data_IF_650140104125
#
_entry.id   IF_650140104125
#
_cell.length_a   1.000
_cell.length_b   1.000
_cell.length_c   1.000
_cell.angle_alpha   90.00
_cell.angle_beta   90.00
_cell.angle_gamma   90.00
#
_symmetry.space_group_name_H-M   'P 1'
#
loop_
_entity.id
_entity.type
_entity.pdbx_description
1 polymer ?
#
# COMPACT_ATOMS: atom_id res chain seq x y z
N UNK A 1 4.64 24.66 15.88
CA UNK A 1 5.67 24.25 16.41
C UNK A 1 5.00 22.73 17.16
N UNK A 2 4.10 22.61 17.58
CA UNK A 2 3.33 21.42 18.15
C UNK A 2 2.77 20.14 17.24
N UNK A 3 2.45 20.92 16.16
CA UNK A 3 2.14 19.84 14.60
C UNK A 3 3.53 19.26 14.31
N UNK A 4 4.36 19.90 14.44
CA UNK A 4 5.86 19.61 13.66
C UNK A 4 6.19 18.42 14.29
N UNK A 5 5.90 18.45 15.85
CA UNK A 5 7.03 17.92 16.24
C UNK A 5 6.49 16.77 16.83
N UNK A 6 4.91 15.93 16.17
CA UNK A 6 3.79 15.60 15.83
C UNK A 6 4.19 14.34 14.72
N UNK A 7 4.64 15.20 13.88
CA UNK A 7 4.72 14.74 12.66
C UNK A 7 6.41 13.58 12.23
N UNK A 8 7.28 14.47 12.96
CA UNK A 8 8.79 14.07 13.58
C UNK A 8 8.72 12.46 14.12
N UNK A 9 7.69 12.69 14.99
CA UNK A 9 7.59 11.54 16.27
C UNK A 9 6.72 10.64 15.36
N UNK A 10 5.77 10.83 14.77
CA UNK A 10 4.92 9.63 13.82
C UNK A 10 5.84 9.37 12.72
N UNK A 11 6.71 9.94 12.15
CA UNK A 11 7.62 9.42 10.80
C UNK A 11 8.87 8.59 11.56
N UNK A 12 9.37 8.81 12.90
CA UNK A 12 10.55 8.11 13.62
C UNK A 12 10.00 6.75 13.83
N UNK A 13 8.06 6.54 14.53
CA UNK A 13 7.63 5.34 14.37
C UNK A 13 7.30 4.61 13.69
N UNK A 14 7.38 5.26 12.40
CA UNK A 14 7.17 4.15 11.30
C UNK A 14 8.26 3.69 11.14
N UNK A 15 9.11 4.40 10.56
CA UNK A 15 10.68 3.61 10.55
C UNK A 15 10.81 2.69 11.74
N UNK A 16 10.84 2.97 12.66
CA UNK A 16 10.71 1.81 13.97
C UNK A 16 9.82 0.34 13.70
N UNK A 17 8.87 0.73 13.38
CA UNK A 17 7.84 -0.24 13.00
C UNK A 17 8.28 -1.09 12.07
N UNK A 18 8.66 -0.31 10.64
CA UNK A 18 9.48 -1.36 9.97
C UNK A 18 10.84 -1.80 9.87
N UNK A 19 11.52 -1.35 11.30
CA UNK A 19 12.30 -2.30 11.62
C UNK A 19 12.39 -3.14 12.33
N UNK A 20 10.62 -3.39 13.02
CA UNK A 20 10.39 -4.42 13.64
C UNK A 20 10.39 -5.39 13.03
N UNK A 21 9.64 -6.08 11.82
CA UNK A 21 8.87 -6.72 11.02
C UNK A 21 10.38 -7.40 10.20
N UNK A 22 11.23 -6.57 10.14
CA UNK A 22 12.80 -7.08 9.89
C UNK A 22 13.41 -7.96 10.78
N UNK A 23 13.48 -7.12 12.17
CA UNK A 23 14.15 -7.85 13.05
C UNK A 23 13.53 -9.18 13.28
N UNK A 24 11.94 -8.93 13.58
CA UNK A 24 11.24 -10.48 14.19
C UNK A 24 11.65 -12.01 13.28
N UNK A 25 11.71 -11.13 11.55
CA UNK A 25 11.56 -12.68 10.92
C UNK A 25 13.35 -12.90 10.62
N UNK A 26 14.03 -11.90 10.24
CA UNK A 26 15.68 -12.42 11.01
C UNK A 26 15.91 -13.21 12.53
N UNK A 27 15.29 -12.69 13.21
CA UNK A 27 15.58 -13.32 14.84
C UNK A 27 14.86 -15.03 14.36
N UNK A 28 13.92 -15.17 14.43
CA UNK A 28 13.55 -16.63 13.67
C UNK A 28 14.37 -17.25 12.87
N UNK A 29 14.50 -16.90 11.70
CA UNK A 29 16.19 -17.54 10.92
C UNK A 29 17.22 -17.62 11.36
N UNK A 30 17.63 -17.03 12.13
CA UNK A 30 19.02 -16.80 12.57
C UNK A 30 18.65 -18.13 13.95
N UNK A 31 17.51 -17.89 14.64
CA UNK A 31 17.46 -19.31 15.43
C UNK A 31 17.32 -20.59 14.78
N UNK A 32 16.53 -20.64 13.91
CA UNK A 32 16.74 -22.00 12.81
C UNK A 32 17.72 -22.33 12.32
N UNK A 33 18.31 -21.71 11.89
CA UNK A 33 20.29 -22.03 11.35
C UNK A 33 20.40 -22.27 12.36
N UNK A 34 20.90 -21.66 13.60
CA UNK A 34 21.39 -21.87 14.69
C UNK A 34 21.22 -23.31 15.32
N UNK A 35 20.02 -24.45 15.02
CA UNK A 35 18.96 -25.42 15.49
C UNK A 35 19.08 -26.47 14.31
N UNK A 36 19.47 -26.17 13.31
CA UNK A 36 19.98 -27.12 12.21
C UNK A 36 21.63 -27.02 12.20
N UNK A 37 22.59 -26.61 12.45
CA UNK A 37 23.74 -26.35 12.74
C UNK A 37 24.15 -27.10 13.88
N UNK A 38 23.60 -27.17 14.87
CA UNK A 38 24.19 -27.15 16.40
C UNK A 38 25.26 -25.82 16.85
N UNK A 39 24.92 -24.62 16.51
CA UNK A 39 25.99 -23.48 16.50
C UNK A 39 24.87 -22.96 17.83
N UNK A 40 26.10 -22.19 19.03
CA UNK A 40 25.14 -22.03 20.36
C UNK A 40 26.06 -20.43 20.49
N UNK A 41 26.54 -19.99 18.96
CA UNK A 41 26.92 -18.50 19.48
C UNK A 41 26.57 -17.59 17.76
N UNK A 42 25.25 -17.30 17.94
CA UNK A 42 24.62 -16.90 17.16
C UNK A 42 24.67 -15.49 17.25
N UNK A 43 24.95 -15.17 18.57
CA UNK A 43 24.10 -13.61 19.10
C UNK A 43 24.80 -12.16 18.94
N UNK A 44 26.31 -12.18 18.27
CA UNK A 44 27.07 -11.33 18.08
C UNK A 44 26.92 -10.48 16.47
N UNK A 45 26.45 -11.27 16.04
CA UNK A 45 26.18 -10.31 14.63
C UNK A 45 24.94 -9.77 14.36
N UNK A 46 23.82 -10.22 14.80
CA UNK A 46 22.08 -9.96 14.90
C UNK A 46 22.65 -8.69 15.94
N UNK A 47 23.51 -9.01 17.14
CA UNK A 47 22.95 -7.62 17.75
C UNK A 47 24.23 -6.53 17.56
N UNK A 48 25.04 -6.48 16.70
CA UNK A 48 26.19 -5.49 15.76
C UNK A 48 25.30 -4.93 14.72
N UNK A 49 23.97 -5.59 13.61
CA UNK A 49 23.32 -5.20 13.06
C UNK A 49 21.90 -4.17 13.56
N UNK A 50 21.54 -4.73 14.80
CA UNK A 50 20.54 -3.96 15.22
C UNK A 50 21.21 -2.82 16.26
N UNK A 51 22.27 -2.67 16.82
CA UNK A 51 22.70 -1.82 17.21
C UNK A 51 22.98 -0.44 16.37
N UNK A 52 23.75 -0.92 15.07
CA UNK A 52 23.90 -0.02 13.71
C UNK A 52 22.21 0.51 13.42
N UNK A 53 21.13 -0.46 13.19
CA UNK A 53 20.32 0.13 13.23
C UNK A 53 19.49 1.14 14.03
N UNK A 54 20.05 0.79 15.14
CA UNK A 54 19.51 2.04 16.06
C UNK A 54 20.59 3.36 16.23
N UNK A 55 21.51 3.37 16.01
CA UNK A 55 22.48 4.38 15.67
C UNK A 55 22.53 5.42 14.55
N UNK A 56 22.08 4.47 13.35
CA UNK A 56 21.31 4.95 12.20
C UNK A 56 20.02 6.00 12.69
N UNK A 57 19.50 5.37 13.56
CA UNK A 57 17.87 5.98 13.76
C UNK A 57 18.33 7.63 14.65
N UNK A 58 19.02 7.41 15.69
CA UNK A 58 19.56 8.47 16.50
C UNK A 58 20.39 9.49 15.88
N UNK A 59 20.98 9.31 14.86
CA UNK A 59 22.05 9.91 13.33
C UNK A 59 21.28 10.95 12.62
N UNK A 60 19.53 10.22 12.24
CA UNK A 60 18.93 10.92 11.36
C UNK A 60 17.97 12.00 12.53
N UNK A 61 17.60 11.35 13.80
CA UNK A 61 17.09 12.32 14.83
C UNK A 61 17.95 13.28 14.98
N UNK A 62 19.53 12.95 15.44
CA UNK A 62 20.27 14.42 16.14
C UNK A 62 20.09 15.68 14.47
N UNK A 63 20.13 15.21 13.03
CA UNK A 63 20.18 15.55 12.26
C UNK A 63 18.97 16.12 12.34
N UNK A 64 17.70 16.01 12.53
CA UNK A 64 16.53 16.78 12.80
C UNK A 64 16.52 17.83 13.61
N UNK A 65 17.20 17.48 15.00
CA UNK A 65 17.18 18.58 15.91
C UNK A 65 18.62 19.64 15.30
N UNK A 66 19.57 19.34 14.51
CA UNK A 66 19.86 20.53 14.04
C UNK A 66 19.56 22.16 13.84
N UNK A 67 18.32 21.42 13.53
CA UNK A 67 17.16 22.35 12.44
C UNK A 67 16.25 23.41 13.40
N UNK A 68 16.31 22.44 14.94
CA UNK A 68 15.51 23.25 16.13
C UNK A 68 16.44 23.65 17.17
N UNK A 69 17.68 24.35 17.18
CA UNK A 69 18.52 24.57 18.73
C UNK A 69 17.97 24.50 19.73
N UNK A 70 16.84 25.68 19.82
CA UNK A 70 15.77 26.15 21.18
C UNK A 70 14.85 24.94 21.68
N UNK A 71 15.06 23.77 21.05
CA UNK A 71 13.90 22.67 21.87
C UNK A 71 14.94 22.20 23.03
N UNK A 72 15.01 22.52 23.98
CA UNK A 72 15.58 22.14 25.66
C UNK A 72 15.15 20.61 25.98
N UNK A 73 13.63 20.22 25.77
CA UNK A 73 13.41 18.86 25.60
C UNK A 73 13.72 17.93 25.44
N UNK A 74 13.58 18.24 23.59
CA UNK A 74 14.19 17.52 22.64
C UNK A 74 15.55 17.19 22.69
N UNK A 75 16.43 17.87 22.80
CA UNK A 75 17.59 18.08 23.25
C UNK A 75 18.02 17.18 24.80
N UNK A 76 17.29 17.24 25.32
CA UNK A 76 17.62 16.32 26.86
C UNK A 76 17.23 14.97 26.28
N UNK A 77 15.79 14.44 25.73
CA UNK A 77 15.60 13.51 25.19
C UNK A 77 16.66 12.90 23.97
N UNK A 78 17.29 13.62 23.04
CA UNK A 78 18.12 12.72 22.36
C UNK A 78 19.60 12.73 22.95
N UNK A 79 20.12 13.55 24.02
CA UNK A 79 20.82 13.05 24.92
C UNK A 79 20.68 11.81 25.42
N UNK A 80 19.60 11.49 26.06
CA UNK A 80 19.27 10.64 26.91
C UNK A 80 19.32 9.41 25.55
N UNK A 81 18.84 9.07 24.64
CA UNK A 81 18.77 8.22 23.62
C UNK A 81 20.06 8.17 22.90
N UNK A 82 20.88 8.88 23.00
CA UNK A 82 22.14 8.85 22.71
C UNK A 82 23.00 8.11 24.09
N UNK A 83 23.00 8.31 25.00
CA UNK A 83 23.69 7.89 26.38
C UNK A 83 23.08 6.73 26.53
N UNK A 84 21.69 6.24 25.82
CA UNK A 84 21.79 5.03 26.01
C UNK A 84 21.80 3.69 24.56
N UNK A 85 21.64 4.38 23.58
CA UNK A 85 22.90 3.74 22.46
C UNK A 85 24.05 3.20 22.94
N UNK A 86 24.96 4.16 23.32
CA UNK A 86 26.09 3.82 23.85
C UNK A 86 25.97 2.85 25.15
N UNK A 87 25.01 3.13 26.16
CA UNK A 87 24.75 1.66 27.14
C UNK A 87 24.40 0.40 26.51
N UNK A 88 23.73 0.31 24.94
CA UNK A 88 23.23 -0.75 24.56
C UNK A 88 24.74 -1.35 23.81
N UNK A 89 25.38 -0.75 23.01
CA UNK A 89 26.25 -1.01 22.67
C UNK A 89 27.19 -1.58 24.01
N UNK A 90 27.85 -0.35 25.01
CA UNK A 90 28.61 -1.46 26.03
C UNK A 90 27.78 -2.83 26.29
N UNK A 91 26.70 -2.84 26.53
CA UNK A 91 26.55 -3.90 27.41
C UNK A 91 26.17 -5.38 26.41
N UNK A 92 25.92 -5.19 24.75
CA UNK A 92 25.90 -5.83 23.99
C UNK A 92 27.22 -6.99 24.06
N UNK A 93 28.22 -7.45 25.58
CA UNK A 93 28.93 -8.54 25.99
C UNK A 93 28.17 -8.96 26.77
N UNK A 94 27.02 -9.03 27.55
CA UNK A 94 26.90 -9.34 28.31
C UNK A 94 25.27 -9.54 28.68
N UNK A 95 24.34 -10.28 28.39
CA UNK A 95 23.11 -10.64 28.88
C UNK A 95 22.37 -11.42 27.81
N UNK A 96 21.15 -12.59 28.52
CA UNK A 96 20.42 -13.39 27.72
C UNK A 96 19.18 -12.73 27.26
N UNK A 97 18.74 -13.38 25.94
CA UNK A 97 17.43 -13.32 25.19
C UNK A 97 16.22 -13.21 25.61
N UNK A 98 16.11 -13.83 26.88
CA UNK A 98 14.94 -13.94 28.14
C UNK A 98 14.67 -12.92 28.36
N UNK A 99 15.44 -12.25 29.04
CA UNK A 99 15.54 -10.60 29.70
C UNK A 99 14.93 -9.48 28.44
N UNK A 100 15.34 -9.45 27.42
CA UNK A 100 14.89 -8.99 26.11
C UNK A 100 13.64 -8.71 25.82
N UNK A 101 13.05 -10.07 25.37
CA UNK A 101 12.23 -10.23 25.13
C UNK A 101 10.58 -9.57 25.86
N UNK A 102 11.34 -9.99 27.14
CA UNK A 102 10.08 -9.83 28.01
C UNK A 102 10.26 -8.12 28.38
N UNK A 103 11.27 -7.43 28.34
CA UNK A 103 11.28 -6.01 27.69
C UNK A 103 10.47 -5.52 27.06
N UNK A 104 11.03 -6.06 25.79
CA UNK A 104 10.23 -5.78 24.01
C UNK A 104 8.41 -5.82 24.74
N UNK A 105 8.28 -7.07 25.77
CA UNK A 105 6.90 -7.32 25.31
C UNK A 105 6.32 -6.25 26.63
N UNK A 106 6.78 -6.10 27.58
CA UNK A 106 6.71 -4.71 28.65
C UNK A 106 6.64 -3.17 27.86
N UNK A 107 7.45 -2.95 26.59
CA UNK A 107 7.51 -2.02 26.04
C UNK A 107 5.95 -2.02 25.00
N UNK A 108 5.93 -3.18 23.83
CA UNK A 108 4.30 -3.61 23.66
C UNK A 108 3.37 -2.89 24.63
N UNK A 109 3.18 -3.37 25.71
CA UNK A 109 2.10 -3.21 26.49
C UNK A 109 2.16 -1.63 26.94
N UNK A 110 3.02 -1.05 27.25
CA UNK A 110 3.29 0.24 27.50
C UNK A 110 3.08 1.16 26.76
N UNK A 111 3.50 0.67 25.24
CA UNK A 111 3.03 1.65 24.01
C UNK A 111 1.29 1.76 23.56
N UNK A 112 1.08 0.36 23.82
CA UNK A 112 -0.23 0.41 23.40
C UNK A 112 -1.41 0.84 24.63
N UNK A 113 -0.51 1.30 25.84
CA UNK A 113 -1.43 1.82 26.94
C UNK A 113 -1.10 3.50 26.43
N UNK A 114 -0.49 3.88 26.51
CA UNK A 114 0.27 5.74 25.97
C UNK A 114 -0.98 5.71 24.80
N UNK A 115 -0.58 4.79 23.95
CA UNK A 115 -1.57 5.13 22.19
C UNK A 115 -3.31 5.71 22.63
N UNK A 116 -3.63 4.54 23.64
CA UNK A 116 -4.93 4.48 24.16
C UNK A 116 -5.37 5.93 24.89
N UNK A 117 -4.60 6.27 25.92
CA UNK A 117 -4.53 7.28 27.28
C UNK A 117 -4.43 8.44 26.04
N UNK A 118 -3.62 8.70 25.11
CA UNK A 118 -3.15 9.79 24.42
C UNK A 118 -4.57 10.09 23.05
N UNK A 119 -4.80 9.16 22.88
CA UNK A 119 -6.48 8.96 22.15
C UNK A 119 -7.84 9.34 22.85
N UNK A 120 -7.96 8.88 24.14
CA UNK A 120 -8.72 9.46 24.99
C UNK A 120 -8.26 10.95 26.11
N UNK A 121 -7.29 11.34 25.97
CA UNK A 121 -6.78 12.69 26.18
C UNK A 121 -7.40 13.50 25.10
N UNK A 122 -6.73 13.65 23.73
CA UNK A 122 -6.96 14.32 22.58
C UNK A 122 -8.79 14.37 22.13
N UNK A 123 -9.53 13.02 22.70
CA UNK A 123 -10.70 13.55 22.61
C UNK A 123 -11.14 14.35 24.04
N UNK A 124 -10.96 14.42 25.05
CA UNK A 124 -11.32 15.31 26.48
C UNK A 124 -10.60 16.50 26.24
N UNK A 125 -9.88 17.08 25.31
CA UNK A 125 -9.63 17.98 24.86
C UNK A 125 -10.10 18.80 23.47
N UNK A 126 -11.13 17.87 23.13
CA UNK A 126 -11.63 18.82 21.62
C UNK A 126 -11.04 18.44 20.79
N UNK A 127 -10.05 18.15 20.29
CA UNK A 127 -9.69 17.83 19.05
C UNK A 127 -9.92 16.53 18.15
N UNK A 128 -11.25 17.21 17.83
CA UNK A 128 -11.70 16.26 16.77
C UNK A 128 -10.87 16.18 15.33
N UNK A 129 -9.51 16.46 15.37
CA UNK A 129 -8.63 17.12 14.02
C UNK A 129 -8.37 15.11 13.56
N UNK A 130 -7.82 15.73 12.45
CA UNK A 130 -6.62 14.82 11.10
C UNK A 130 -6.05 13.84 12.34
N UNK A 131 -5.74 14.07 13.17
CA UNK A 131 -4.58 13.17 14.15
C UNK A 131 -5.67 11.97 14.46
N UNK A 132 -6.86 11.92 14.82
CA UNK A 132 -7.95 10.71 15.29
C UNK A 132 -8.31 9.89 14.10
N UNK A 133 -8.18 10.66 12.86
CA UNK A 133 -8.46 10.18 11.65
C UNK A 133 -7.23 8.97 11.24
N UNK A 134 -6.29 10.08 11.32
CA UNK A 134 -5.06 8.74 11.00
C UNK A 134 -4.84 7.85 12.10
N UNK A 135 -4.79 8.15 12.76
CA UNK A 135 -5.27 6.91 13.95
C UNK A 135 -6.27 5.72 13.79
N UNK A 136 -7.34 6.28 13.28
CA UNK A 136 -8.33 5.69 12.84
C UNK A 136 -7.63 4.45 12.10
N UNK A 137 -7.66 5.01 11.00
CA UNK A 137 -6.62 4.79 9.46
C UNK A 137 -5.84 3.40 9.94
N UNK A 138 -4.80 3.57 10.54
CA UNK A 138 -4.07 2.58 11.06
C UNK A 138 -4.78 1.86 12.30
N UNK A 139 -5.62 2.34 12.87
CA UNK A 139 -6.32 0.99 13.70
C UNK A 139 -7.19 0.55 12.93
N UNK A 140 -7.89 1.03 11.75
CA UNK A 140 -8.50 -0.20 10.73
C UNK A 140 -7.77 -1.00 9.95
N UNK A 141 -6.83 -0.54 9.32
CA UNK A 141 -5.65 -1.35 8.89
C UNK A 141 -5.00 -2.54 9.35
N UNK A 142 -4.77 -2.15 11.17
CA UNK A 142 -4.08 -2.87 11.80
C UNK A 142 -5.17 -4.12 11.79
N UNK A 143 -6.54 -3.31 12.18
CA UNK A 143 -7.84 -4.16 12.72
C UNK A 143 -7.91 -5.16 11.47
N UNK A 144 -7.85 -5.23 10.38
CA UNK A 144 -7.82 -6.35 9.05
C UNK A 144 -7.27 -7.00 9.17
N UNK A 145 -5.90 -6.64 9.25
CA UNK A 145 -4.77 -7.51 9.47
C UNK A 145 -4.83 -8.52 10.54
N UNK A 146 -5.13 -7.96 11.96
CA UNK A 146 -5.68 -8.51 13.16
C UNK A 146 -6.98 -9.39 13.16
N UNK A 147 -7.80 -9.64 12.42
CA UNK A 147 -8.46 -10.16 11.95
C UNK A 147 -8.55 -11.53 11.29
N UNK A 148 -7.54 -10.90 10.05
CA UNK A 148 -7.81 -11.92 9.11
C UNK A 148 -6.78 -12.98 9.11
N UNK A 149 -6.52 -13.98 8.64
CA UNK A 149 -6.01 -15.44 8.57
C UNK A 149 -4.44 -15.17 8.17
N UNK A 150 -4.52 -13.96 7.82
CA UNK A 150 -2.81 -13.87 7.23
C UNK A 150 -2.75 -12.55 6.35
N UNK A 151 -1.72 -12.55 5.87
CA UNK A 151 -1.48 -11.20 4.68
C UNK A 151 -2.43 -11.45 3.50
N UNK A 152 -2.49 -12.82 2.55
CA UNK A 152 -3.37 -12.41 1.27
C UNK A 152 -4.87 -12.16 2.17
N UNK A 153 -4.73 -13.05 3.10
CA UNK A 153 -6.49 -12.48 3.74
C UNK A 153 -6.62 -11.15 3.59
N UNK A 154 -5.49 -10.38 4.43
CA UNK A 154 -6.05 -9.21 4.28
C UNK A 154 -5.80 -8.48 3.34
N UNK A 155 -5.21 -8.62 2.29
CA UNK A 155 -5.38 -8.00 1.19
C UNK A 155 -6.64 -8.21 0.42
N UNK A 156 -7.43 -9.42 0.69
CA UNK A 156 -9.09 -9.73 0.08
C UNK A 156 -9.65 -8.82 0.93
N UNK A 157 -9.72 -8.51 2.45
CA UNK A 157 -10.75 -8.25 3.21
C UNK A 157 -10.22 -6.56 2.37
N UNK A 158 -9.25 -5.74 2.22
CA UNK A 158 -9.13 -4.75 2.01
C UNK A 158 -9.87 -4.28 0.79
N UNK A 159 -9.38 -5.31 -0.71
CA UNK A 159 -10.30 -5.47 -1.60
C UNK A 159 -11.89 -4.99 -1.50
N UNK A 160 -12.42 -5.92 -0.81
CA UNK A 160 -13.65 -6.28 -0.48
C UNK A 160 -14.23 -5.34 -0.03
N UNK A 161 -13.60 -4.16 1.04
CA UNK A 161 -13.74 -2.86 1.38
C UNK A 161 -14.11 -1.91 0.67
N UNK A 162 -13.30 -2.08 -0.37
CA UNK A 162 -13.56 -0.73 -1.49
C UNK A 162 -14.85 -1.49 -2.59
N UNK A 163 -14.77 -3.07 -2.96
CA UNK A 163 -15.90 -3.48 -3.62
C UNK A 163 -17.41 -3.41 -2.76
N UNK A 164 -17.25 -3.39 -1.92
CA UNK A 164 -18.52 -2.84 -0.73
C UNK A 164 -19.08 -1.51 -1.23
N UNK A 165 -18.21 -0.47 -0.89
CA UNK A 165 -18.21 0.76 -1.32
C UNK A 165 -18.87 1.09 -2.59
N UNK A 166 -18.49 0.59 -3.87
CA UNK A 166 -18.84 0.17 -4.99
C UNK A 166 -19.88 -0.37 -5.03
N UNK A 167 -20.66 -0.90 -4.21
CA UNK A 167 -21.81 -2.03 -4.03
C UNK A 167 -22.00 -3.57 -5.15
N UNK A 168 -20.88 -3.46 -5.08
CA UNK A 168 -20.30 -5.21 -5.54
C UNK A 168 -20.00 -6.01 -5.06
N UNK A 169 -20.32 -7.19 -5.19
CA UNK A 169 -20.30 -8.33 -4.49
C UNK A 169 -18.65 -8.69 -3.86
N UNK A 170 -18.38 -9.67 -2.60
CA UNK A 170 -17.15 -9.88 -2.30
C UNK A 170 -16.10 -10.77 -3.31
N UNK A 171 -15.24 -10.70 -3.52
CA UNK A 171 -14.27 -11.73 -3.71
C UNK A 171 -13.44 -12.65 -2.76
N UNK A 172 -13.38 -14.02 -2.91
CA UNK A 172 -12.67 -14.69 -2.51
C UNK A 172 -11.52 -15.07 -2.27
N UNK A 173 -10.70 -15.15 -1.53
CA UNK A 173 -8.80 -16.02 -1.67
C UNK A 173 -9.13 -17.26 -2.35
N UNK A 174 -9.03 -17.35 -3.96
CA UNK A 174 -9.15 -18.76 -4.29
C UNK A 174 -7.41 -19.47 -4.20
N UNK A 175 -8.00 -20.65 -3.31
CA UNK A 175 -6.59 -21.41 -3.07
C UNK A 175 -5.84 -21.95 -4.28
N UNK A 176 -6.27 -22.19 -5.94
CA UNK A 176 -5.47 -23.00 -6.53
C UNK A 176 -5.22 -21.82 -7.56
N UNK A 177 -5.55 -20.61 -7.16
CA UNK A 177 -5.39 -19.03 -7.96
C UNK A 177 -4.22 -19.28 -7.48
N UNK A 178 -4.12 -18.39 -6.14
CA UNK A 178 -2.78 -18.33 -5.06
C UNK A 178 -1.78 -19.41 -5.17
N UNK A 179 -1.36 -20.72 -5.71
CA UNK A 179 -0.69 -21.60 -5.81
C UNK A 179 0.08 -21.30 -7.21
N UNK A 180 -0.86 -20.42 -8.12
CA UNK A 180 -0.39 -20.07 -9.28
C UNK A 180 0.60 -19.10 -9.19
N UNK A 181 -0.49 -17.61 -8.44
CA UNK A 181 0.43 -16.80 -7.94
C UNK A 181 1.53 -16.70 -7.55
N UNK A 182 1.47 -17.61 -6.79
CA UNK A 182 3.02 -18.40 -5.95
C UNK A 182 3.96 -18.41 -6.36
N UNK A 183 3.88 -18.92 -7.46
CA UNK A 183 5.20 -19.94 -8.60
C UNK A 183 5.17 -18.68 -8.96
N UNK A 184 4.60 -17.71 -9.68
CA UNK A 184 5.11 -16.51 -10.68
C UNK A 184 5.54 -15.79 -9.67
N UNK A 185 5.56 -15.22 -8.57
CA UNK A 185 6.34 -14.13 -7.55
C UNK A 185 7.61 -15.28 -7.43
N UNK A 186 7.05 -16.77 -7.21
CA UNK A 186 8.98 -17.14 -7.10
C UNK A 186 9.86 -17.03 -8.64
N UNK A 187 8.94 -17.27 -9.30
CA UNK A 187 9.76 -17.30 -10.91
C UNK A 187 10.58 -16.04 -10.91
N UNK A 188 9.78 -14.65 -10.55
CA UNK A 188 10.31 -13.40 -10.74
C UNK A 188 11.20 -13.15 -9.54
N UNK A 189 11.42 -13.58 -8.31
CA UNK A 189 12.31 -13.35 -7.28
C UNK A 189 13.91 -14.12 -7.81
N UNK A 190 13.33 -15.28 -8.68
CA UNK A 190 14.75 -16.28 -9.34
C UNK A 190 15.18 -15.98 -10.40
N UNK A 191 14.54 -14.84 -11.04
CA UNK A 191 15.05 -13.94 -12.46
C UNK A 191 14.97 -12.77 -12.19
N UNK A 192 14.89 -12.03 -11.09
CA UNK A 192 14.72 -10.69 -10.86
C UNK A 192 16.07 -9.64 -11.32
N UNK A 193 17.02 -10.03 -11.43
CA UNK A 193 18.19 -9.78 -12.29
C UNK A 193 18.11 -9.71 -14.19
N UNK A 194 17.41 -10.75 -14.38
CA UNK A 194 17.01 -10.87 -16.00
C UNK A 194 16.28 -9.95 -16.45
N UNK A 195 16.89 -9.53 -18.04
CA UNK A 195 15.60 -7.85 -18.84
C UNK A 195 14.32 -8.70 -19.22
N UNK A 196 13.85 -9.79 -19.45
CA UNK A 196 12.75 -10.40 -19.43
C UNK A 196 11.83 -10.25 -18.69
N UNK A 197 12.15 -10.14 -17.26
CA UNK A 197 11.31 -9.76 -16.14
C UNK A 197 11.19 -8.34 -16.08
N UNK A 198 11.37 -7.43 -16.62
CA UNK A 198 11.37 -6.00 -15.86
C UNK A 198 10.66 -5.15 -16.97
N UNK A 199 9.50 -4.41 -16.47
CA UNK A 199 8.63 -3.36 -17.12
C UNK A 199 7.50 -4.47 -17.01
N UNK A 200 6.85 -4.10 -18.41
CA UNK A 200 5.35 -5.12 -18.57
C UNK A 200 6.20 -6.40 -18.58
N UNK A 201 7.66 -6.96 -19.31
CA UNK A 201 7.53 -8.79 -19.20
C UNK A 201 7.47 -9.46 -18.00
N UNK A 202 7.74 -8.52 -16.94
CA UNK A 202 6.94 -9.34 -15.63
C UNK A 202 5.91 -9.84 -15.92
N UNK A 203 4.94 -9.56 -16.44
CA UNK A 203 3.67 -10.31 -16.90
C UNK A 203 4.06 -11.84 -17.48
N UNK A 204 5.56 -12.08 -18.14
CA UNK A 204 5.87 -13.23 -18.82
C UNK A 204 6.82 -14.16 -17.79
N UNK A 205 6.57 -15.48 -18.19
CA UNK A 205 7.64 -16.42 -17.99
C UNK A 205 8.42 -16.69 -19.36
N UNK A 206 9.61 -17.01 -19.20
CA UNK A 206 10.67 -17.51 -20.52
C UNK A 206 10.45 -18.81 -20.30
N UNK A 207 10.14 -19.95 -20.70
CA UNK A 207 10.50 -21.59 -20.42
C UNK A 207 11.35 -21.87 -20.59
N UNK A 208 12.32 -21.11 -20.91
CA UNK A 208 14.10 -21.34 -20.89
C UNK A 208 14.92 -20.80 -19.60
N UNK A 209 13.98 -20.22 -18.67
CA UNK A 209 14.62 -19.79 -17.73
C UNK A 209 14.14 -20.75 -16.16
N UNK A 210 14.83 -20.70 -15.05
CA UNK A 210 14.76 -21.48 -13.87
C UNK A 210 13.31 -20.92 -13.41
N UNK A 211 12.74 -22.15 -12.84
CA UNK A 211 11.37 -21.94 -11.62
C UNK A 211 10.36 -21.30 -12.67
N UNK A 212 10.09 -21.10 -14.05
CA UNK A 212 9.10 -21.63 -14.67
C UNK A 212 7.93 -22.85 -14.53
N UNK A 213 7.34 -22.29 -15.05
CA UNK A 213 5.27 -23.16 -14.69
C UNK A 213 4.61 -22.65 -15.89
N UNK A 214 3.56 -23.32 -16.11
CA UNK A 214 2.39 -23.16 -17.06
C UNK A 214 1.48 -22.69 -16.24
N UNK A 215 1.42 -23.15 -14.55
CA UNK A 215 0.52 -22.02 -13.61
C UNK A 215 0.88 -20.66 -13.28
N UNK A 216 2.42 -20.77 -13.03
CA UNK A 216 2.63 -19.22 -12.71
C UNK A 216 2.72 -18.37 -13.87
N UNK A 217 3.01 -18.76 -15.18
CA UNK A 217 2.40 -18.15 -16.42
C UNK A 217 1.81 -17.96 -16.43
N UNK A 218 0.66 -18.66 -16.10
CA UNK A 218 -1.18 -18.43 -16.49
C UNK A 218 -1.30 -16.93 -15.69
N UNK A 219 -0.75 -17.22 -14.52
CA UNK A 219 -1.17 -16.12 -13.14
C UNK A 219 -0.44 -14.58 -13.79
N UNK A 220 0.59 -15.14 -14.08
CA UNK A 220 1.36 -13.15 -14.14
C UNK A 220 0.49 -12.92 -15.76
N UNK A 221 0.03 -13.13 -16.79
CA UNK A 221 -0.18 -13.18 -17.61
C UNK A 221 -2.12 -12.09 -17.27
N UNK A 222 -2.21 -12.38 -16.35
CA UNK A 222 -3.70 -12.37 -15.57
C UNK A 222 -3.63 -12.22 -14.20
N UNK A 223 -2.44 -10.92 -14.05
CA UNK A 223 -2.62 -10.18 -13.18
C UNK A 223 -2.10 -8.99 -12.79
N UNK A 224 -2.08 -8.31 -11.64
CA UNK A 224 -1.28 -7.28 -11.07
C UNK A 224 -0.50 -7.75 -10.40
N UNK A 225 0.61 -6.52 -10.50
CA UNK A 225 1.87 -7.22 -10.20
C UNK A 225 2.79 -5.97 -9.23
N UNK A 226 2.68 -6.13 -7.82
CA UNK A 226 3.47 -5.07 -6.95
C UNK A 226 4.77 -5.90 -6.57
N UNK A 227 5.40 -4.28 -5.89
CA UNK A 227 6.69 -4.59 -5.03
C UNK A 227 6.97 -4.99 -3.54
N UNK A 228 5.71 -4.55 -3.08
CA UNK A 228 5.17 -4.55 -1.66
C UNK A 228 4.31 -5.88 -1.26
N UNK A 229 4.62 -6.19 0.21
CA UNK A 229 3.52 -7.03 0.87
C UNK A 229 2.44 -7.26 0.23
N UNK A 230 1.43 -8.25 0.59
CA UNK A 230 -0.11 -8.11 -0.50
C UNK A 230 -0.54 -6.66 0.46
N UNK A 231 -0.62 -6.98 1.69
CA UNK A 231 -1.83 -5.73 1.83
C UNK A 231 -2.00 -4.25 1.27
N UNK A 232 -0.40 -4.15 1.07
CA UNK A 232 0.35 -2.89 0.77
C UNK A 232 0.07 -2.92 -0.79
N UNK A 233 0.41 -3.82 -1.50
CA UNK A 233 0.65 -3.83 -2.93
C UNK A 233 -1.33 -3.76 -3.18
N UNK A 234 -2.08 -4.57 -2.37
CA UNK A 234 -3.57 -4.40 -3.04
C UNK A 234 -4.17 -2.61 -2.57
N UNK A 235 -3.46 -2.33 -1.75
CA UNK A 235 -3.73 -1.18 -1.60
C UNK A 235 -3.20 0.27 -2.50
N UNK A 236 -1.86 -0.11 -2.69
CA UNK A 236 -1.49 0.64 -3.67
C UNK A 236 -2.14 0.95 -5.06
N UNK A 237 -2.33 -0.51 -5.82
CA UNK A 237 -3.16 -0.98 -7.08
C UNK A 237 -4.39 -0.12 -6.83
N UNK A 238 -5.36 -0.28 -5.54
CA UNK A 238 -6.97 0.13 -6.21
C UNK A 238 -6.36 1.61 -5.85
N UNK A 239 -5.29 1.94 -5.58
CA UNK A 239 -4.84 3.74 -6.02
C UNK A 239 -4.80 4.21 -7.17
N UNK A 240 -4.40 3.06 -8.18
CA UNK A 240 -4.56 3.70 -9.75
C UNK A 240 -4.91 3.33 -11.26
N UNK A 241 -5.13 3.62 -11.83
CA UNK A 241 -5.80 3.39 -13.20
C UNK A 241 -6.04 1.92 -13.56
N UNK A 242 -5.22 1.45 -14.21
CA UNK A 242 -5.31 0.18 -15.10
C UNK A 242 -5.24 -0.84 -13.92
N UNK A 243 -4.99 -0.95 -12.79
CA UNK A 243 -4.53 -2.19 -11.91
C UNK A 243 -6.39 -2.03 -11.34
N UNK A 244 -6.78 -0.99 -10.93
CA UNK A 244 -8.23 -0.88 -10.30
C UNK A 244 -9.07 -1.76 -10.89
N UNK A 245 -9.14 -1.38 -12.36
CA UNK A 245 -10.47 -1.85 -13.19
C UNK A 245 -10.72 -3.90 -12.75
N UNK A 246 -9.64 -4.17 -12.94
CA UNK A 246 -9.74 -5.90 -13.03
C UNK A 246 -9.89 -6.29 -11.54
N UNK A 247 -9.61 -5.25 -10.32
CA UNK A 247 -10.06 -5.84 -9.07
C UNK A 247 -11.41 -5.18 -8.90
N UNK A 248 -12.40 -4.42 -9.38
CA UNK A 248 -13.48 -3.64 -9.04
C UNK A 248 -14.30 -4.06 -10.17
N UNK A 249 -13.75 -5.50 -10.70
CA UNK A 249 -14.96 -5.94 -11.97
C UNK A 249 -15.79 -6.30 -11.33
N UNK A 250 -17.39 -6.67 -11.57
CA UNK A 250 -18.26 -7.02 -10.67
C UNK A 250 -18.04 -8.68 -10.70
N UNK A 251 -17.64 -9.20 -11.91
CA UNK A 251 -17.59 -10.81 -12.20
C UNK A 251 -16.50 -11.17 -11.63
N UNK A 252 -15.61 -10.36 -10.63
CA UNK A 252 -14.70 -11.36 -10.10
C UNK A 252 -15.29 -11.63 -9.09
N UNK A 253 -14.74 -13.17 -8.81
CA UNK A 253 -15.39 -13.56 -7.78
C UNK A 253 -14.34 -14.48 -6.26
N UNK A 254 -13.30 -14.23 -7.36
CA UNK A 254 -12.20 -15.15 -6.60
C UNK A 254 -10.40 -14.60 -7.11
N UNK A 255 -9.66 -13.99 -6.03
CA UNK A 255 -8.50 -14.09 -6.26
C UNK A 255 -7.11 -14.40 -6.33
N UNK A 256 -6.28 -14.93 -6.90
CA UNK A 256 -5.08 -15.41 -6.37
C UNK A 256 -4.07 -14.27 -5.35
N UNK A 257 -3.35 -14.76 -4.69
CA UNK A 257 -2.17 -13.83 -3.98
C UNK A 257 -1.07 -14.72 -3.99
N UNK A 258 -0.12 -14.39 -4.62
CA UNK A 258 1.26 -15.03 -4.01
C UNK A 258 2.21 -13.77 -3.98
N UNK A 259 3.37 -14.19 -2.90
CA UNK A 259 4.11 -13.22 -2.76
C UNK A 259 5.42 -13.74 -2.27
N UNK A 260 6.71 -13.52 -2.75
CA UNK A 260 7.96 -13.67 -2.33
C UNK A 260 8.81 -12.68 -2.44
N UNK A 261 9.97 -12.74 -2.20
CA UNK A 261 11.03 -11.95 -1.72
C UNK A 261 12.66 -12.33 -1.83
N UNK A 262 13.67 -11.55 -1.70
CA UNK A 262 14.85 -11.53 -2.07
C UNK A 262 15.23 -11.93 -0.52
N UNK A 263 16.34 -13.16 -0.75
CA UNK A 263 16.86 -13.73 0.34
C UNK A 263 17.93 -12.75 1.23
N UNK A 264 18.46 -11.45 0.90
CA UNK A 264 19.61 -10.53 1.22
C UNK A 264 19.10 -9.42 1.04
N UNK A 265 18.93 -8.51 2.15
CA UNK A 265 18.64 -6.93 2.34
C UNK A 265 16.97 -6.40 2.49
N UNK A 266 17.31 -6.18 3.82
CA UNK A 266 16.13 -5.46 3.88
C UNK A 266 14.88 -3.84 3.31
N UNK A 267 15.28 -3.93 2.23
CA UNK A 267 14.42 -2.93 1.44
C UNK A 267 13.18 -2.57 0.97
N UNK A 268 12.68 -1.60 1.08
CA UNK A 268 11.39 -1.24 -0.44
C UNK A 268 11.72 -1.79 -1.62
N UNK A 269 11.08 -2.19 -2.19
CA UNK A 269 10.74 -2.74 -3.63
C UNK A 269 12.09 -4.19 -3.85
N UNK A 270 11.69 -5.01 -2.48
CA UNK A 270 12.43 -6.20 -2.96
C UNK A 270 11.50 -7.35 -3.28
N UNK A 271 10.31 -7.02 -3.00
CA UNK A 271 8.92 -8.39 -3.10
C UNK A 271 8.29 -8.45 -4.34
N UNK A 272 7.69 -9.71 -4.46
CA UNK A 272 7.08 -9.60 -6.04
C UNK A 272 5.52 -10.12 -5.38
N UNK A 273 4.98 -8.95 -5.53
CA UNK A 273 3.33 -9.60 -5.40
C UNK A 273 2.49 -10.13 -5.77
N UNK A 274 1.89 -10.70 -6.44
CA UNK A 274 1.02 -11.31 -7.90
C UNK A 274 -0.47 -11.40 -7.03
N UNK A 275 -1.14 -10.35 -8.16
CA UNK A 275 -2.46 -10.64 -7.92
C UNK A 275 -2.91 -10.82 -8.92
N UNK A 276 -3.10 -12.69 -8.91
CA UNK A 276 -3.96 -12.65 -9.88
C UNK A 276 -5.60 -12.55 -9.68
N UNK A 277 -6.10 -11.99 -10.61
CA UNK A 277 -8.09 -11.89 -11.03
C UNK A 277 -8.66 -12.50 -11.87
N UNK A 278 -7.91 -13.36 -12.61
CA UNK A 278 -8.30 -14.26 -13.34
C UNK A 278 -10.16 -15.19 -13.22
N UNK A 279 -9.92 -15.02 -11.49
CA UNK A 279 -11.23 -15.89 -10.58
C UNK A 279 -12.23 -15.34 -10.98
N UNK A 280 -12.76 -14.88 -12.38
CA UNK A 280 -14.61 -14.70 -12.87
C UNK A 280 -15.10 -15.72 -12.53
N UNK A 281 -16.40 -14.89 -12.37
CA UNK A 281 -17.40 -16.11 -12.06
C UNK A 281 -19.01 -15.78 -13.09
N UNK A 282 -20.24 -16.18 -12.83
CA UNK A 282 -20.95 -16.02 -13.66
C UNK A 282 -21.61 -14.82 -13.36
N UNK A 283 -22.00 -13.61 -14.23
CA UNK A 283 -22.49 -12.48 -14.55
C UNK A 283 -23.82 -12.24 -13.48
N UNK A 284 -23.86 -11.45 -12.65
CA UNK A 284 -24.50 -11.04 -11.96
C UNK A 284 -25.25 -9.89 -12.56
N UNK A 285 -26.72 -10.03 -13.10
CA UNK A 285 -27.39 -9.09 -13.29
C UNK A 285 -28.12 -7.80 -12.42
N UNK A 286 -27.66 -8.48 -10.92
CA UNK A 286 -28.62 -7.28 -9.93
C UNK A 286 -26.97 -6.17 -9.53
N UNK A 287 -26.13 -6.09 -9.78
CA UNK A 287 -25.09 -5.20 -9.23
C UNK A 287 -24.23 -4.30 -10.22
N UNK A 288 -24.20 -3.40 -10.09
CA UNK A 288 -23.83 -2.03 -10.84
C UNK A 288 -23.00 -2.98 -12.45
N UNK A 289 -23.24 -2.12 -13.09
CA UNK A 289 -21.96 -2.51 -14.78
C UNK A 289 -21.60 -1.10 -15.03
N UNK A 290 -21.45 -0.59 -14.55
CA UNK A 290 -20.96 0.48 -14.71
C UNK A 290 -20.49 1.47 -13.15
N UNK A 291 -19.17 1.29 -13.17
CA UNK A 291 -18.53 1.35 -11.95
C UNK A 291 -17.93 2.79 -11.81
N UNK A 292 -18.09 3.28 -10.45
CA UNK A 292 -17.77 4.92 -10.62
C UNK A 292 -16.71 4.73 -9.48
N UNK A 293 -15.41 5.24 -9.37
CA UNK A 293 -14.11 5.37 -8.64
C UNK A 293 -13.81 6.69 -8.70
N UNK A 294 -13.32 7.25 -7.09
CA UNK A 294 -13.89 6.69 -5.56
C UNK A 294 -15.49 6.58 -5.73
N UNK A 295 -15.67 6.01 -4.86
CA UNK A 295 -17.41 5.46 -4.86
C UNK A 295 -17.95 6.91 -4.60
N UNK A 296 -19.78 6.76 -4.70
CA UNK A 296 -20.39 7.77 -4.65
C UNK A 296 -20.47 7.53 -2.69
N UNK A 297 -20.22 8.88 -2.52
CA UNK A 297 -20.36 9.59 -0.92
C UNK A 297 -19.04 8.57 -0.18
N UNK A 298 -17.72 8.48 -0.89
CA UNK A 298 -16.92 7.40 -0.42
C UNK A 298 -16.29 8.91 0.73
N UNK A 299 -15.70 8.57 1.77
CA UNK A 299 -15.07 9.29 2.26
C UNK A 299 -13.41 8.85 2.66
N UNK A 300 -12.53 9.47 3.36
CA UNK A 300 -11.25 9.44 3.42
C UNK A 300 -10.29 8.53 2.03
N UNK A 301 -10.93 9.10 0.78
CA UNK A 301 -10.50 8.96 -0.52
C UNK A 301 -8.57 9.37 -0.13
N UNK A 302 -8.00 8.83 -0.50
CA UNK A 302 -6.43 9.13 -1.04
C UNK A 302 -6.45 10.54 -1.42
N UNK A 303 -5.34 11.20 -1.53
CA UNK A 303 -4.64 12.21 -2.23
C UNK A 303 -4.03 12.46 -3.54
N UNK A 304 -3.18 10.96 -3.41
CA UNK A 304 -2.23 11.07 -5.03
C UNK A 304 -2.59 10.11 -5.59
N UNK A 305 -2.20 10.35 -6.64
CA UNK A 305 -1.98 8.83 -7.75
C UNK A 305 -0.91 8.33 -7.53
N UNK A 306 -0.39 7.05 -7.03
CA UNK A 306 0.20 5.96 -7.07
C UNK A 306 1.30 5.54 -8.06
N UNK A 307 2.41 5.59 -8.28
CA UNK A 307 3.30 4.89 -9.62
C UNK A 307 2.58 3.95 -10.11
N UNK A 308 2.06 3.62 -11.15
CA UNK A 308 1.99 2.60 -11.87
C UNK A 308 2.65 2.38 -13.47
N UNK A 309 2.38 1.55 -14.07
CA UNK A 309 3.18 0.62 -14.55
C UNK A 309 1.93 -0.38 -15.83
N UNK A 310 2.03 0.28 -17.07
CA UNK A 310 2.14 1.61 -17.79
C UNK A 310 1.55 2.86 -17.19
N UNK A 311 2.07 4.02 -17.01
CA UNK A 311 1.79 5.22 -16.81
C UNK A 311 0.74 5.81 -17.30
N UNK A 312 -0.09 6.22 -16.84
CA UNK A 312 -1.17 6.90 -17.50
C UNK A 312 -1.07 8.43 -17.45
N UNK A 313 0.03 9.07 -16.75
CA UNK A 313 0.31 10.64 -16.82
C UNK A 313 1.09 10.53 -18.28
N UNK A 314 1.00 11.59 -18.93
CA UNK A 314 1.15 12.11 -20.18
C UNK A 314 2.95 11.92 -20.13
N UNK A 315 3.88 11.58 -20.79
CA UNK A 315 5.57 11.70 -21.24
C UNK A 315 5.73 13.46 -20.94
N UNK A 316 6.61 13.43 -20.02
CA UNK A 316 7.02 14.72 -19.29
C UNK A 316 6.44 15.85 -18.47
N UNK A 317 5.18 15.06 -18.19
CA UNK A 317 4.30 15.57 -17.02
C UNK A 317 4.73 15.59 -15.54
N UNK A 318 4.57 16.02 -14.24
CA UNK A 318 4.67 15.86 -13.20
C UNK A 318 4.02 14.66 -12.70
N UNK A 319 4.81 13.88 -12.24
CA UNK A 319 4.47 12.53 -11.32
C UNK A 319 3.74 12.76 -9.80
N UNK A 320 3.71 13.76 -9.42
CA UNK A 320 3.05 14.34 -8.18
C UNK A 320 1.42 14.46 -8.67
N UNK A 321 0.94 13.69 -9.23
CA UNK A 321 -0.63 13.46 -9.61
C UNK A 321 -1.69 12.90 -8.56
N UNK A 322 -2.90 13.71 -8.47
CA UNK A 322 -3.95 13.76 -7.48
C UNK A 322 -4.69 12.63 -7.47
N UNK A 323 -5.41 11.91 -7.09
CA UNK A 323 -5.97 11.03 -7.27
C UNK A 323 -6.88 10.17 -8.42
N UNK A 324 -6.61 9.57 -9.53
CA UNK A 324 -8.13 9.04 -10.30
C UNK A 324 -9.03 9.25 -9.98
N UNK A 325 -10.11 9.56 -10.74
CA UNK A 325 -11.11 9.32 -10.90
C UNK A 325 -11.80 8.52 -12.42
N UNK A 326 -12.39 7.34 -11.87
CA UNK A 326 -12.56 6.51 -12.70
C UNK A 326 -14.44 6.27 -13.09
N UNK A 327 -15.02 6.12 -14.89
CA UNK A 327 -15.80 5.74 -14.66
C UNK A 327 -15.57 4.24 -15.73
N UNK A 328 -15.65 2.83 -15.29
CA UNK A 328 -15.72 2.24 -15.77
C UNK A 328 -16.75 1.07 -16.62
N UNK A 329 -17.24 0.76 -17.58
CA UNK A 329 -17.95 -0.44 -18.18
C UNK A 329 -16.95 -1.63 -18.35
N UNK A 330 -18.07 -2.46 -18.12
CA UNK A 330 -17.86 -4.22 -18.00
C UNK A 330 -18.84 -4.90 -18.91
N UNK A 331 -19.61 -4.66 -19.51
CA UNK A 331 -20.36 -5.31 -20.14
C UNK A 331 -20.58 -5.08 -22.33
N UNK A 332 -18.87 -4.10 -22.63
CA UNK A 332 -18.48 -3.97 -24.14
C UNK A 332 -19.24 -2.72 -24.81
N UNK A 333 -19.33 -1.44 -23.79
CA UNK A 333 -20.30 -0.53 -24.46
C UNK A 333 -19.14 0.34 -25.07
N UNK A 334 -19.73 0.28 -26.54
CA UNK A 334 -19.03 1.83 -26.84
C UNK A 334 -18.93 3.14 -26.39
N UNK A 335 -17.98 3.65 -26.23
CA UNK A 335 -17.95 5.62 -25.03
C UNK A 335 -17.22 5.83 -26.01
N UNK A 336 -18.48 7.54 -26.02
CA UNK A 336 -17.10 8.30 -26.90
C UNK A 336 -17.57 9.49 -26.44
N UNK A 337 -17.30 10.59 -26.85
CA UNK A 337 -17.63 12.06 -26.80
C UNK A 337 -17.16 12.18 -25.39
N UNK A 338 -16.34 11.55 -24.40
CA UNK A 338 -16.50 11.54 -22.97
C UNK A 338 -15.19 12.97 -22.55
N UNK A 339 -16.67 13.55 -21.63
CA UNK A 339 -15.51 14.61 -20.45
C UNK A 339 -15.99 14.21 -19.22
N UNK A 340 -14.98 15.34 -18.91
CA UNK A 340 -15.10 15.00 -17.08
C UNK A 340 -14.42 16.48 -16.37
N UNK A 341 -15.71 16.83 -15.45
CA UNK A 341 -15.51 17.84 -14.44
C UNK A 341 -15.19 17.39 -12.92
N UNK A 342 -14.47 18.04 -12.41
CA UNK A 342 -14.09 17.93 -10.97
C UNK A 342 -14.38 19.07 -10.64
N UNK A 343 -14.85 18.87 -9.55
CA UNK A 343 -14.85 20.62 -8.83
C UNK A 343 -14.49 20.05 -7.46
N UNK A 344 -14.11 21.09 -5.95
CA UNK A 344 -14.03 21.45 -4.92
C UNK A 344 -15.25 21.97 -4.85
N UNK A 345 -15.76 21.34 -3.13
CA UNK A 345 -17.26 22.22 -2.60
C UNK A 345 -17.06 23.80 -2.73
N UNK A 346 -16.25 24.42 -2.84
CA UNK A 346 -16.15 25.92 -2.80
C UNK A 346 -16.43 26.16 -4.44
N UNK A 347 -16.37 25.16 -5.39
CA UNK A 347 -16.87 25.30 -6.69
C UNK A 347 -15.54 25.69 -7.79
N UNK A 348 -13.91 25.46 -7.51
CA UNK A 348 -13.08 25.48 -8.21
C UNK A 348 -12.87 24.46 -8.55
N UNK A 349 -12.54 24.33 -10.34
CA UNK A 349 -12.51 23.60 -11.30
C UNK A 349 -11.03 22.89 -10.55
N UNK A 350 -10.63 21.53 -10.81
CA UNK A 350 -9.67 20.74 -10.81
C UNK A 350 -8.86 20.69 -12.23
N UNK A 351 -8.14 20.92 -12.64
CA UNK A 351 -6.80 20.31 -13.74
C UNK A 351 -6.94 19.24 -13.98
N UNK A 352 -6.51 18.75 -14.83
CA UNK A 352 -6.43 17.07 -14.74
C UNK A 352 -6.13 16.98 -16.65
N UNK A 353 -5.59 15.47 -16.39
CA UNK A 353 -5.39 14.95 -17.74
C UNK A 353 -6.65 13.71 -18.00
N UNK A 354 -7.06 13.98 -19.47
CA UNK A 354 -8.18 12.95 -19.59
C UNK A 354 -8.06 11.84 -20.35
N UNK A 355 -8.14 10.39 -19.90
CA UNK A 355 -7.99 9.07 -20.70
C UNK A 355 -9.42 8.93 -21.18
N UNK A 356 -9.79 8.18 -22.26
CA UNK A 356 -11.00 7.98 -22.59
C UNK A 356 -10.56 6.62 -23.81
N UNK A 357 -11.56 5.89 -24.27
CA UNK A 357 -11.70 4.70 -25.04
C UNK A 357 -11.58 5.28 -26.44
N UNK A 358 -11.61 6.37 -26.83
CA UNK A 358 -11.29 7.31 -28.29
C UNK A 358 -9.83 7.77 -27.94
N UNK A 359 -9.54 8.61 -27.03
CA UNK A 359 -8.42 9.21 -27.19
C UNK A 359 -7.39 8.72 -25.44
N UNK A 360 -6.82 7.14 -25.57
CA UNK A 360 -6.46 6.76 -24.25
C UNK A 360 -5.07 7.23 -24.18
N UNK A 361 -4.91 7.36 -22.58
CA UNK A 361 -3.73 7.99 -21.90
C UNK A 361 -2.34 7.38 -22.60
N UNK A 362 -2.19 6.14 -23.08
CA UNK A 362 -1.81 5.04 -23.49
C UNK A 362 -1.70 4.71 -25.31
N UNK A 363 -1.71 4.74 -25.91
CA UNK A 363 -2.23 4.27 -27.53
C UNK A 363 -2.08 2.79 -27.40
N UNK A 364 -1.05 2.42 -26.98
CA UNK A 364 -0.57 0.57 -27.02
C UNK A 364 -1.00 0.12 -25.51
N UNK A 365 -2.13 0.82 -24.33
CA UNK A 365 -2.68 0.09 -23.59
C UNK A 365 -3.97 1.02 -24.10
N UNK A 366 -5.03 0.53 -24.43
CA UNK A 366 -6.47 0.65 -24.60
C UNK A 366 -7.17 -0.09 -23.74
N UNK A 367 -8.38 1.27 -22.80
CA UNK A 367 -9.30 0.55 -22.25
C UNK A 367 -10.37 1.29 -22.41
N UNK A 368 -11.55 0.33 -21.65
CA UNK A 368 -13.19 0.87 -21.88
C UNK A 368 -13.68 2.14 -20.86
N UNK A 369 -12.15 2.46 -19.88
CA UNK A 369 -12.89 3.30 -18.52
C UNK A 369 -12.17 4.71 -19.13
N UNK A 370 -13.50 5.48 -18.89
CA UNK A 370 -13.13 6.93 -18.54
C UNK A 370 -12.32 7.64 -17.20
N UNK A 371 -10.90 7.95 -17.32
CA UNK A 371 -10.05 8.15 -16.00
C UNK A 371 -9.69 9.66 -16.19
N UNK A 372 -9.78 10.30 -15.30
CA UNK A 372 -9.41 11.82 -14.96
C UNK A 372 -8.38 11.97 -13.67
N UNK A 373 -7.38 12.49 -14.00
CA UNK A 373 -6.04 12.14 -13.50
C UNK A 373 -6.00 13.58 -12.78
N UNK A 374 -6.05 14.68 -11.66
CA UNK A 374 -5.84 15.58 -11.53
C UNK A 374 -4.18 16.18 -11.36
N UNK A 375 -3.72 16.79 -11.79
CA UNK A 375 -2.58 17.33 -12.02
C UNK A 375 -2.25 17.77 -10.64
N UNK A 376 -1.99 17.89 -9.46
CA UNK A 376 -1.70 18.02 -8.48
C UNK A 376 -2.62 16.99 -7.91
N UNK A 377 -2.08 16.76 -6.53
CA UNK A 377 -2.45 16.48 -4.94
C UNK A 377 -3.95 17.18 -4.46
N UNK A 378 -5.12 15.74 -4.70
CA UNK A 378 -6.30 16.44 -3.70
C UNK A 378 -6.13 17.19 -2.79
N UNK A 379 -6.96 18.28 -2.25
CA UNK A 379 -6.77 18.70 -1.04
C UNK A 379 -7.25 17.96 0.05
N UNK A 380 -6.66 17.86 1.06
CA UNK A 380 -7.05 17.01 2.13
C UNK A 380 -8.57 17.66 2.92
N UNK A 381 -9.54 16.32 3.62
CA UNK A 381 -10.77 16.74 3.81
C UNK A 381 -11.46 17.57 2.90
N UNK A 382 -11.51 17.54 2.23
CA UNK A 382 -12.27 18.24 1.02
C UNK A 382 -13.30 17.67 0.25
N UNK A 383 -14.32 17.67 0.23
CA UNK A 383 -15.36 17.61 -0.71
C UNK A 383 -15.38 17.91 -1.83
N UNK A 384 -15.23 17.00 -2.76
CA UNK A 384 -15.19 16.89 -4.84
C UNK A 384 -16.36 16.14 -5.20
N UNK A 385 -17.10 16.62 -5.90
CA UNK A 385 -18.12 16.44 -6.88
C UNK A 385 -17.41 16.61 -8.01
N UNK A 386 -17.81 15.26 -9.05
CA UNK A 386 -17.40 14.58 -10.08
C UNK A 386 -18.76 14.92 -11.54
N UNK A 387 -18.54 15.32 -12.10
CA UNK A 387 -19.66 15.12 -13.93
C UNK A 387 -18.73 14.28 -14.81
N UNK A 388 -19.31 13.35 -15.14
CA UNK A 388 -18.87 12.60 -16.09
C UNK A 388 -20.18 12.66 -17.68
N UNK A 389 -19.47 13.25 -18.37
CA UNK A 389 -20.63 13.20 -19.80
C UNK A 389 -20.11 12.24 -20.91
N UNK A 390 -20.87 11.76 -21.78
CA UNK A 390 -20.23 10.94 -22.59
C UNK A 390 -21.86 10.49 -23.74
N UNK A 391 -21.32 9.28 -24.89
CA UNK A 391 -21.77 8.83 -25.41
C UNK A 391 -21.91 7.59 -25.18
N UNK A 392 -23.04 6.57 -24.81
CA UNK A 392 -22.66 5.51 -24.76
C UNK A 392 -23.30 4.45 -25.77
N UNK A 393 -23.16 4.00 -26.13
CA UNK A 393 -23.98 3.11 -27.47
C UNK A 393 -24.55 4.70 -28.59
N UNK A 394 -24.19 5.61 -28.73
CA UNK A 394 -24.26 6.75 -29.58
C UNK A 394 -25.44 7.62 -28.69
N UNK A 395 -25.83 6.77 -27.28
CA UNK A 395 -27.16 7.65 -26.78
C UNK A 395 -26.16 9.16 -25.44
N UNK A 396 -26.50 9.52 -25.59
CA UNK A 396 -26.39 10.95 -24.51
C UNK A 396 -26.34 10.25 -22.68
N UNK A 397 -25.23 10.17 -22.35
CA UNK A 397 -25.13 9.66 -20.95
C UNK A 397 -24.43 10.91 -20.06
N UNK A 398 -25.29 11.00 -18.40
CA UNK A 398 -24.45 11.73 -17.65
C UNK A 398 -24.25 10.87 -16.02
N UNK A 399 -23.43 10.99 -15.73
CA UNK A 399 -23.38 10.65 -14.03
C UNK A 399 -22.38 11.74 -13.68
N UNK A 400 -23.31 12.06 -12.09
CA UNK A 400 -22.71 12.93 -11.17
C UNK A 400 -22.71 11.73 -9.53
N UNK A 401 -21.38 12.76 -8.84
CA UNK A 401 -21.40 11.61 -7.17
C UNK A 401 -20.50 12.23 -6.81
N UNK A 402 -20.39 12.12 -5.58
CA UNK A 402 -19.76 12.85 -4.80
C UNK A 402 -18.22 12.26 -4.18
N UNK A 403 -17.29 12.89 -3.80
CA UNK A 403 -16.24 12.07 -2.77
C UNK A 403 -15.97 13.14 -1.66
N UNK A 404 -14.86 12.66 -0.32
CA UNK A 404 -14.61 13.28 0.06
C UNK A 404 -12.85 12.47 0.61
N UNK A 405 -12.05 13.62 0.17
CA UNK A 405 -10.53 13.30 0.50
C UNK A 405 -10.43 13.06 2.01
N UNK A 406 -9.57 11.92 2.25
CA UNK A 406 -9.40 12.00 3.23
C UNK A 406 -8.28 13.55 3.88
N UNK A 407 -7.48 13.50 5.30
CA UNK A 407 -6.72 14.47 5.75
C UNK A 407 -5.38 14.19 5.66
#
# INVERSE_FOLDING_TARGET
MKRLIALAFLASTATLLLAEDAASEYAKRAKKLADEEGLSHVSLATHCENAKMWKEAVEHWSAVMDFFPDNKDGAEHLAKAEQRADLVVSRASAADAATYANGLAGMKKTMSKKWRDLAAWAKSKGLEGEEAEAISRAEDFEAVKKNSTGPMQAAVDLLNRERKKCKIGPAELGKDLSDGAQKHADYLIKNDAHPSTRGLGSHNEDPSLPGYTEEGARAGRQSDIGMSPPPQAMKGMLGTFYHRIPLLHPDLKKVGIGYAKLASGGGWGRGRCVIDYSGKGEKDEKVPRVIGYPADKATNVQLNFDNESPDPIPQGEDEEAGMPVTLAWVDGETITDADVELRSADGVRVDGYLSSPEKPARSDFPNEAICFIPKNPLSGATKYHVKVTAKVNGEAFVKEWDFTTGR
#
